data_IF_449464539243
#
_entry.id   IF_449464539243
#
_cell.length_a   1.000
_cell.length_b   1.000
_cell.length_c   1.000
_cell.angle_alpha   90.00
_cell.angle_beta   90.00
_cell.angle_gamma   90.00
#
_symmetry.space_group_name_H-M   'P 1'
#
loop_
_entity.id
_entity.type
_entity.pdbx_description
1 polymer ?
#
# COMPACT_ATOMS: atom_id res chain seq x y z
N UNK A 1 -14.91 14.03 -24.95
CA UNK A 1 -14.06 14.96 -23.92
C UNK A 1 -14.11 13.99 -22.82
N UNK A 2 -12.42 13.75 -22.34
CA UNK A 2 -12.12 12.74 -21.04
C UNK A 2 -12.47 14.29 -19.90
N UNK A 3 -13.56 14.13 -19.26
CA UNK A 3 -13.47 14.57 -17.70
C UNK A 3 -11.93 14.48 -17.31
N UNK A 4 -11.29 14.83 -16.86
CA UNK A 4 -10.04 15.38 -16.26
C UNK A 4 -10.55 15.43 -14.92
N UNK A 5 -11.16 15.02 -14.41
CA UNK A 5 -11.33 15.22 -12.53
C UNK A 5 -11.02 13.75 -11.45
N UNK A 6 -10.67 12.41 -12.17
CA UNK A 6 -10.23 11.77 -11.38
C UNK A 6 -8.83 10.51 -11.78
N UNK A 7 -7.93 10.06 -11.11
CA UNK A 7 -7.12 9.15 -11.59
C UNK A 7 -7.99 8.50 -12.15
N UNK A 8 -7.41 7.56 -13.46
CA UNK A 8 -8.11 6.48 -14.44
C UNK A 8 -7.17 5.75 -14.22
N UNK A 9 -7.53 4.44 -13.90
CA UNK A 9 -6.82 2.94 -13.66
C UNK A 9 -6.74 2.49 -14.93
N UNK A 10 -7.19 3.02 -15.86
CA UNK A 10 -7.04 2.58 -17.13
C UNK A 10 -5.48 3.42 -17.66
N UNK A 11 -5.68 4.34 -17.53
CA UNK A 11 -4.25 5.10 -18.17
C UNK A 11 -2.77 5.39 -17.21
N UNK A 12 -3.56 5.45 -16.09
CA UNK A 12 -2.59 6.06 -14.63
C UNK A 12 -2.00 5.02 -13.91
N UNK A 13 -0.40 5.00 -13.89
CA UNK A 13 0.41 4.18 -13.27
C UNK A 13 0.44 4.51 -11.93
N UNK A 14 0.04 4.03 -10.60
CA UNK A 14 0.41 4.14 -9.41
C UNK A 14 1.70 3.96 -9.15
N UNK A 15 2.30 4.71 -8.30
CA UNK A 15 4.27 4.75 -7.91
C UNK A 15 3.86 4.28 -6.49
N UNK A 16 5.31 3.86 -6.03
CA UNK A 16 5.13 4.26 -5.03
C UNK A 16 5.68 5.20 -4.83
N UNK A 17 5.60 5.65 -3.00
CA UNK A 17 6.48 6.50 -2.61
C UNK A 17 7.60 6.43 -2.19
N UNK A 18 8.76 7.56 -2.37
CA UNK A 18 9.98 7.37 -1.98
C UNK A 18 10.16 7.47 -0.07
N UNK A 19 10.03 6.11 0.17
CA UNK A 19 10.24 6.00 1.60
C UNK A 19 11.65 6.02 2.14
N UNK A 20 11.78 7.08 2.76
CA UNK A 20 12.76 7.59 3.58
C UNK A 20 13.80 6.51 4.68
N UNK A 21 13.46 5.78 4.64
CA UNK A 21 13.61 4.75 5.63
C UNK A 21 14.56 3.56 5.58
N UNK A 22 15.17 3.41 6.14
CA UNK A 22 16.65 2.45 5.63
C UNK A 22 15.74 1.12 6.00
N UNK A 23 15.75 0.28 5.11
CA UNK A 23 15.22 -1.29 4.90
C UNK A 23 15.64 -2.16 6.02
N UNK A 24 15.00 -3.05 6.99
CA UNK A 24 15.61 -3.61 8.05
C UNK A 24 15.62 -4.77 7.36
N UNK A 25 17.10 -5.17 7.31
CA UNK A 25 17.34 -6.99 6.88
C UNK A 25 16.69 -8.01 7.65
N UNK A 26 15.98 -8.99 7.07
CA UNK A 26 15.47 -10.25 8.04
C UNK A 26 16.50 -10.57 8.93
N UNK A 27 17.09 -11.03 9.19
CA UNK A 27 18.34 -10.96 10.08
C UNK A 27 18.28 -10.47 11.15
N UNK A 28 17.93 -9.07 10.86
CA UNK A 28 17.72 -8.34 12.07
C UNK A 28 16.76 -8.32 12.69
N UNK A 29 15.57 -8.85 12.50
CA UNK A 29 14.30 -9.41 12.85
C UNK A 29 14.38 -9.48 14.18
N UNK A 30 13.49 -9.19 15.31
CA UNK A 30 13.23 -9.40 16.45
C UNK A 30 11.94 -9.89 16.87
N UNK A 31 11.87 -10.74 18.12
CA UNK A 31 10.37 -11.07 18.17
C UNK A 31 9.80 -9.84 18.74
N UNK A 32 8.48 -9.41 18.02
CA UNK A 32 7.89 -8.38 17.99
C UNK A 32 6.72 -8.42 19.04
N UNK A 33 6.57 -7.51 20.54
CA UNK A 33 5.97 -7.46 21.53
C UNK A 33 4.28 -7.19 20.97
N UNK A 34 3.98 -6.32 20.24
CA UNK A 34 2.59 -5.70 19.58
C UNK A 34 2.10 -6.70 18.65
N UNK A 35 0.76 -6.67 18.66
CA UNK A 35 0.32 -7.07 18.01
C UNK A 35 -0.03 -6.78 16.26
N UNK A 36 -0.30 -5.63 16.58
CA UNK A 36 -1.44 -4.68 15.29
C UNK A 36 -0.60 -2.94 16.38
N UNK A 37 -0.34 -2.46 15.22
CA UNK A 37 0.40 -1.03 15.03
C UNK A 37 -0.13 -0.09 14.38
N UNK A 38 -0.77 1.28 14.06
CA UNK A 38 -0.78 2.07 13.63
C UNK A 38 -0.65 3.79 14.10
N UNK A 39 -0.05 4.51 13.12
CA UNK A 39 0.65 5.58 13.59
C UNK A 39 -0.08 6.67 12.65
N UNK A 40 -1.02 7.85 12.64
CA UNK A 40 -1.80 8.42 11.56
C UNK A 40 -2.44 9.28 12.65
N UNK A 41 -3.14 10.48 11.67
CA UNK A 41 -4.19 11.44 12.04
C UNK A 41 -5.67 10.41 12.23
N UNK A 42 -6.21 10.56 13.55
CA UNK A 42 -7.59 10.08 13.83
C UNK A 42 -8.57 10.98 12.86
N UNK A 43 -8.48 12.23 12.78
CA UNK A 43 -9.31 12.60 11.97
C UNK A 43 -8.96 13.66 10.57
N UNK A 44 -9.70 13.20 9.69
CA UNK A 44 -9.32 13.60 8.29
C UNK A 44 -10.58 13.89 7.57
N UNK A 45 -10.49 14.61 6.25
CA UNK A 45 -11.84 15.32 5.83
C UNK A 45 -11.96 14.27 4.84
N UNK A 46 -13.20 13.51 4.47
CA UNK A 46 -13.25 12.70 3.81
C UNK A 46 -13.15 11.08 3.98
N UNK A 47 -13.91 10.37 4.39
CA UNK A 47 -13.42 9.09 5.07
C UNK A 47 -13.29 8.94 6.43
N UNK A 48 -13.44 10.16 7.22
CA UNK A 48 -13.12 10.33 8.59
C UNK A 48 -13.96 9.00 9.38
N UNK A 49 -15.32 8.83 9.02
CA UNK A 49 -16.12 8.13 10.57
C UNK A 49 -15.50 6.51 9.83
N UNK A 50 -15.43 6.23 9.23
CA UNK A 50 -14.47 4.52 8.85
C UNK A 50 -13.01 4.99 10.06
N UNK A 51 -12.50 5.93 9.68
CA UNK A 51 -11.07 6.00 10.74
C UNK A 51 -11.54 6.22 12.19
N UNK A 52 -12.06 6.87 12.48
CA UNK A 52 -12.94 7.26 13.53
C UNK A 52 -13.36 5.85 14.86
N UNK A 53 -14.21 5.35 13.97
CA UNK A 53 -14.90 3.99 14.57
C UNK A 53 -13.71 2.88 14.49
N UNK A 54 -12.98 2.56 13.74
CA UNK A 54 -12.01 1.61 13.67
C UNK A 54 -11.23 2.03 14.60
N UNK A 55 -10.98 3.39 14.77
CA UNK A 55 -9.82 3.73 16.04
C UNK A 55 -10.38 3.60 17.56
N UNK A 56 -12.05 3.52 17.26
CA UNK A 56 -12.29 4.16 18.67
C UNK A 56 -12.70 2.14 19.42
N UNK A 57 -12.70 1.30 18.30
CA UNK A 57 -12.48 -0.20 18.39
C UNK A 57 -11.56 -0.67 18.69
N UNK A 58 -10.90 0.04 18.46
CA UNK A 58 -9.22 -0.66 18.42
C UNK A 58 -8.15 -0.22 19.94
N UNK A 59 -8.36 0.97 20.14
CA UNK A 59 -7.78 1.74 21.11
C UNK A 59 -7.57 0.99 22.36
N UNK A 60 -8.65 0.60 22.54
CA UNK A 60 -8.83 -0.10 23.95
C UNK A 60 -8.20 -2.05 23.94
N UNK A 61 -7.91 -2.57 23.05
CA UNK A 61 -7.64 -3.99 22.73
C UNK A 61 -6.44 -4.42 23.35
N UNK A 62 -6.01 -5.62 23.85
CA UNK A 62 -4.92 -5.62 24.28
C UNK A 62 -3.73 -6.00 22.92
N UNK A 63 -2.50 -5.70 23.25
CA UNK A 63 -1.24 -5.53 22.26
C UNK A 63 -1.13 -4.89 21.03
N UNK A 64 -2.74 -3.52 21.05
CA UNK A 64 -2.84 -3.03 19.93
C UNK A 64 -2.33 -1.55 19.91
N UNK A 65 -1.56 -0.67 19.63
CA UNK A 65 -1.31 0.22 19.69
C UNK A 65 -2.18 1.33 18.36
N UNK A 66 -2.43 2.15 18.57
CA UNK A 66 -3.12 2.77 17.91
C UNK A 66 -2.52 4.60 18.56
N UNK A 67 -2.09 5.24 17.91
CA UNK A 67 -1.37 6.65 17.71
C UNK A 67 -1.57 7.57 16.88
N UNK A 68 -1.59 9.21 17.40
CA UNK A 68 -1.45 10.16 16.54
C UNK A 68 -0.09 10.23 16.03
N UNK A 69 -0.47 10.48 14.98
CA UNK A 69 0.88 10.71 13.70
C UNK A 69 1.14 12.02 13.75
N UNK A 70 2.51 12.48 13.99
CA UNK A 70 3.07 14.19 13.74
C UNK A 70 3.77 14.02 12.05
N UNK A 71 3.87 15.45 11.48
CA UNK A 71 4.73 15.22 10.16
C UNK A 71 5.97 15.77 10.57
N UNK A 72 6.83 15.24 11.72
CA UNK A 72 8.07 16.02 11.73
C UNK A 72 8.87 14.31 12.32
N UNK A 73 10.55 15.11 12.18
CA UNK A 73 11.30 13.49 12.79
C UNK A 73 11.38 12.46 13.61
N UNK A 74 10.67 13.34 14.75
CA UNK A 74 10.71 12.69 16.23
C UNK A 74 9.21 11.44 15.66
N UNK A 75 8.11 12.13 14.95
CA UNK A 75 6.71 11.52 14.95
C UNK A 75 7.09 10.10 13.73
N UNK A 76 8.40 10.65 13.00
CA UNK A 76 8.56 9.54 12.14
C UNK A 76 9.73 8.22 12.87
N UNK A 77 10.22 8.54 13.67
CA UNK A 77 11.07 7.77 14.58
C UNK A 77 10.67 7.18 15.37
N UNK A 78 9.20 7.96 15.69
CA UNK A 78 8.47 6.51 16.54
C UNK A 78 7.21 5.78 15.78
N UNK A 79 7.37 6.11 14.50
CA UNK A 79 6.45 5.58 13.54
C UNK A 79 7.36 4.12 13.63
N UNK A 80 8.64 4.42 13.10
CA UNK A 80 9.53 3.06 12.70
C UNK A 80 10.00 2.09 13.72
N UNK A 81 10.00 2.78 14.95
CA UNK A 81 10.24 1.83 15.99
C UNK A 81 9.07 0.99 16.57
N UNK A 82 7.72 1.78 16.64
CA UNK A 82 6.56 0.94 15.76
C UNK A 82 5.99 0.19 15.17
N UNK A 83 6.47 0.38 14.20
CA UNK A 83 6.17 -0.78 13.32
C UNK A 83 7.62 -1.60 13.71
N UNK A 84 8.91 -1.76 13.59
CA UNK A 84 9.79 -2.59 14.14
C UNK A 84 9.39 -3.75 15.25
N UNK A 85 8.54 -2.94 16.15
CA UNK A 85 8.65 -3.80 17.67
C UNK A 85 6.63 -4.49 17.36
N UNK A 86 6.25 -4.42 15.64
CA UNK A 86 4.88 -4.78 15.89
C UNK A 86 4.52 -6.21 14.92
N UNK A 87 3.73 -6.73 14.86
CA UNK A 87 3.73 -8.09 14.02
C UNK A 87 3.19 -7.58 12.48
N UNK A 88 1.86 -6.79 13.13
CA UNK A 88 1.00 -6.47 12.02
C UNK A 88 1.12 -4.87 11.99
N UNK A 89 0.86 -4.19 10.88
CA UNK A 89 0.50 -2.94 10.66
C UNK A 89 -0.51 -2.65 9.93
N UNK A 90 -1.42 -2.07 10.52
CA UNK A 90 -2.74 -1.46 9.96
C UNK A 90 -2.36 -0.54 8.86
N UNK A 91 -3.01 -1.23 7.57
CA UNK A 91 -2.66 0.06 6.29
C UNK A 91 -4.32 0.46 5.96
N UNK A 92 -4.83 1.42 5.71
CA UNK A 92 -6.34 2.01 5.42
C UNK A 92 -6.15 3.20 4.24
N UNK A 93 -6.72 2.73 3.97
CA UNK A 93 -6.71 3.71 2.41
C UNK A 93 -7.06 4.69 2.58
N UNK A 94 -6.48 5.97 2.24
CA UNK A 94 -6.28 7.33 2.67
C UNK A 94 -7.09 7.99 1.30
N UNK A 95 -6.91 9.31 1.20
CA UNK A 95 -7.16 9.95 0.38
C UNK A 95 -6.37 9.64 -1.29
N UNK A 96 -5.57 8.97 -1.18
CA UNK A 96 -4.61 8.60 -2.41
C UNK A 96 -4.71 6.86 -2.27
N UNK A 97 -4.71 6.20 -3.56
CA UNK A 97 -4.79 4.75 -3.14
C UNK A 97 -3.48 4.12 -3.03
N UNK A 98 -2.44 4.36 -3.03
CA UNK A 98 -1.29 4.33 -1.79
C UNK A 98 -0.80 5.66 -0.97
N UNK A 99 -0.53 4.94 0.17
CA UNK A 99 -0.13 5.87 1.27
C UNK A 99 1.58 5.87 1.57
N UNK A 100 2.55 6.51 1.59
CA UNK A 100 3.71 6.79 2.02
C UNK A 100 3.81 5.26 3.21
N UNK A 101 2.98 5.36 4.05
CA UNK A 101 2.94 4.24 5.16
C UNK A 101 3.24 2.83 4.95
N UNK A 102 2.57 2.46 3.37
CA UNK A 102 2.85 1.28 3.05
C UNK A 102 4.00 1.00 2.47
N UNK A 103 4.95 1.58 2.50
CA UNK A 103 6.68 1.41 1.91
C UNK A 103 6.92 1.35 3.02
N UNK A 104 6.84 1.98 4.24
CA UNK A 104 7.60 1.56 5.40
C UNK A 104 7.12 0.70 5.91
N UNK A 105 5.93 0.54 6.13
CA UNK A 105 5.62 -0.63 6.81
C UNK A 105 6.29 -2.03 6.05
N UNK A 106 6.71 -1.99 5.00
CA UNK A 106 7.56 -3.02 3.93
C UNK A 106 8.81 -2.92 4.84
N UNK A 107 9.25 -1.50 4.39
CA UNK A 107 10.61 -1.54 4.41
C UNK A 107 10.98 -1.87 6.23
N UNK A 108 10.08 -1.85 7.22
CA UNK A 108 10.21 -2.56 8.42
C UNK A 108 10.24 -3.81 8.80
N UNK A 109 10.13 -4.54 7.81
CA UNK A 109 9.03 -5.75 7.60
C UNK A 109 7.83 -6.16 8.51
N UNK A 110 7.20 -5.32 9.01
CA UNK A 110 5.87 -5.27 9.45
C UNK A 110 4.84 -6.05 8.61
N UNK A 111 4.32 -6.50 8.58
CA UNK A 111 2.84 -7.10 8.03
C UNK A 111 2.26 -6.53 7.40
N UNK A 112 1.72 -5.62 6.35
CA UNK A 112 0.79 -5.39 6.37
C UNK A 112 -0.65 -5.74 6.22
N UNK A 113 -1.56 -5.28 7.03
CA UNK A 113 -2.86 -5.12 7.30
C UNK A 113 -3.69 -4.37 6.07
N UNK A 114 -4.37 -4.42 5.08
CA UNK A 114 -5.18 -3.48 4.28
C UNK A 114 -6.34 -3.78 4.62
N UNK A 115 -6.90 -3.00 4.78
CA UNK A 115 -8.25 -2.73 5.00
C UNK A 115 -8.76 -1.32 3.99
N UNK A 116 -9.72 -2.07 2.89
CA UNK A 116 -10.12 -1.67 2.18
C UNK A 116 -11.39 -2.74 1.42
N UNK A 117 -12.63 -2.15 0.70
CA UNK A 117 -12.84 -2.90 -0.17
C UNK A 117 -12.85 -3.13 -1.34
N UNK A 118 -12.16 -1.55 -2.26
CA UNK A 118 -11.71 -1.27 -2.96
C UNK A 118 -10.22 -0.05 -3.29
N UNK A 119 -9.20 -1.01 -3.34
CA UNK A 119 -7.52 -0.36 -3.30
C UNK A 119 -7.10 -0.59 -4.34
N UNK A 120 -6.24 0.24 -4.89
CA UNK A 120 -5.68 0.34 -5.83
C UNK A 120 -3.69 0.85 -5.59
N UNK A 121 -3.42 -0.43 -5.87
CA UNK A 121 -1.49 -0.64 -5.25
C UNK A 121 -0.67 -0.60 -6.36
N UNK A 122 0.68 -0.27 -5.63
CA UNK A 122 1.46 0.26 -7.18
C UNK A 122 1.86 -1.12 -7.42
N UNK A 123 1.93 -1.43 -9.11
CA UNK A 123 2.22 -2.47 -9.26
C UNK A 123 1.04 -4.33 -9.37
N UNK A 124 0.25 -3.64 -9.20
CA UNK A 124 -0.79 -3.99 -9.08
C UNK A 124 -1.08 -5.02 -10.50
N UNK A 125 -1.06 -6.39 -10.28
CA UNK A 125 -1.53 -7.29 -11.29
C UNK A 125 0.82 -8.01 -12.01
N UNK A 126 1.12 -6.65 -11.34
CA UNK A 126 2.82 -7.80 -11.46
C UNK A 126 3.11 -8.48 -9.88
N UNK A 127 3.21 -7.68 -8.95
CA UNK A 127 2.96 -7.78 -7.62
C UNK A 127 1.67 -8.88 -7.00
N UNK A 128 1.69 -9.83 -6.20
CA UNK A 128 0.73 -10.68 -5.56
C UNK A 128 0.69 -10.18 -4.16
N UNK A 129 0.04 -8.95 -3.62
CA UNK A 129 0.09 -8.39 -2.38
C UNK A 129 -0.34 -9.55 -1.70
N UNK A 130 -1.40 -10.35 -1.83
CA UNK A 130 -1.73 -11.53 -1.13
C UNK A 130 -0.69 -12.44 -0.61
N UNK A 131 0.18 -12.71 -1.32
CA UNK A 131 1.64 -13.23 -0.45
C UNK A 131 2.61 -12.53 0.97
N UNK A 132 1.99 -11.07 1.11
CA UNK A 132 2.55 -10.75 2.09
C UNK A 132 1.79 -9.73 2.52
N UNK A 133 0.54 -9.34 2.15
CA UNK A 133 -0.27 -8.85 2.99
C UNK A 133 -1.54 -9.72 3.30
N UNK A 134 -2.21 -8.99 4.10
CA UNK A 134 -3.74 -9.40 4.96
C UNK A 134 -4.39 -8.14 4.28
N UNK A 135 -5.42 -9.01 3.46
CA UNK A 135 -6.64 -8.48 3.04
C UNK A 135 -8.02 -8.35 3.98
N UNK A 136 -8.71 -7.21 4.18
CA UNK A 136 -9.67 -7.44 5.07
C UNK A 136 -10.50 -6.17 4.74
N UNK A 137 -12.11 -6.83 4.54
CA UNK A 137 -13.00 -5.82 4.37
C UNK A 137 -13.31 -4.71 5.44
N UNK A 138 -13.72 -3.68 4.67
CA UNK A 138 -14.22 -2.38 5.77
C UNK A 138 -15.58 -2.80 6.54
N UNK A 139 -16.32 -3.42 6.27
CA UNK A 139 -17.89 -4.18 6.86
C UNK A 139 -16.86 -4.78 7.85
N UNK A 140 -16.37 -5.97 7.74
CA UNK A 140 -15.78 -6.92 8.87
C UNK A 140 -14.85 -5.94 9.73
N UNK A 141 -14.39 -5.41 9.67
CA UNK A 141 -13.46 -4.52 10.48
C UNK A 141 -14.21 -3.44 11.72
N UNK A 142 -15.68 -3.46 11.17
CA UNK A 142 -16.81 -2.27 11.87
C UNK A 142 -17.52 -3.25 13.08
N UNK A 143 -17.13 -4.58 12.76
CA UNK A 143 -17.51 -5.35 14.08
C UNK A 143 -16.83 -5.27 15.00
N UNK A 144 -17.24 -5.41 16.86
CA UNK A 144 -16.35 -5.05 17.65
C UNK A 144 -15.27 -6.55 17.22
N UNK A 145 -14.18 -6.40 18.16
CA UNK A 145 -13.11 -7.11 18.40
C UNK A 145 -13.45 -8.36 17.00
N UNK A 146 -13.80 -8.05 15.82
CA UNK A 146 -13.73 -8.80 14.60
C UNK A 146 -12.28 -9.15 14.02
N UNK A 147 -11.77 -7.96 14.44
CA UNK A 147 -10.22 -7.37 13.39
C UNK A 147 -9.04 -7.88 14.65
N UNK A 148 -9.16 -7.89 15.66
CA UNK A 148 -8.33 -8.29 16.76
C UNK A 148 -8.31 -10.11 17.09
N UNK A 149 -9.57 -10.13 17.12
CA UNK A 149 -9.64 -12.23 16.99
C UNK A 149 -9.30 -12.49 15.99
N UNK A 150 -9.86 -11.85 14.78
CA UNK A 150 -9.10 -12.72 13.13
C UNK A 150 -7.81 -12.44 13.00
N UNK A 151 -6.58 -11.59 13.41
CA UNK A 151 -5.52 -11.39 12.96
C UNK A 151 -4.55 -12.10 14.44
N UNK A 152 -5.03 -12.43 15.48
CA UNK A 152 -4.66 -13.03 17.10
C UNK A 152 -4.75 -14.72 16.75
N UNK A 153 -5.86 -14.86 15.80
CA UNK A 153 -6.19 -16.31 14.95
C UNK A 153 -4.90 -16.45 14.12
N UNK A 154 -4.55 -15.93 13.37
CA UNK A 154 -3.26 -16.37 12.45
C UNK A 154 -1.96 -16.71 13.14
N UNK A 155 -1.66 -17.71 12.68
CA UNK A 155 -0.63 -18.46 13.30
C UNK A 155 0.71 -18.00 13.21
N UNK A 156 2.07 -18.14 14.21
CA UNK A 156 2.91 -17.38 13.82
C UNK A 156 3.72 -18.44 12.73
N UNK A 157 3.91 -19.39 12.04
CA UNK A 157 3.93 -19.82 10.84
C UNK A 157 3.25 -18.80 9.89
N UNK A 158 2.50 -18.41 9.47
CA UNK A 158 1.71 -17.82 8.63
C UNK A 158 2.18 -16.40 8.59
N UNK A 159 2.63 -16.01 10.04
CA UNK A 159 3.39 -14.47 9.92
C UNK A 159 4.66 -14.09 9.42
N UNK A 160 5.62 -15.37 9.97
CA UNK A 160 6.29 -15.57 9.45
C UNK A 160 6.68 -15.74 8.10
N UNK A 161 5.96 -16.63 7.10
CA UNK A 161 5.84 -16.89 5.94
C UNK A 161 5.71 -15.17 5.07
N UNK A 162 4.59 -14.89 5.58
CA UNK A 162 4.05 -13.08 5.48
C UNK A 162 5.18 -12.09 4.94
N UNK A 163 6.18 -12.19 6.48
CA UNK A 163 7.15 -11.07 6.65
C UNK A 163 8.33 -11.60 5.62
N UNK A 164 8.51 -13.49 5.71
CA UNK A 164 9.82 -14.02 4.31
C UNK A 164 9.45 -12.99 2.95
N UNK A 165 8.56 -13.10 2.87
CA UNK A 165 7.86 -12.52 1.55
C UNK A 165 8.19 -11.09 1.57
N UNK A 166 7.71 -10.50 2.66
CA UNK A 166 7.87 -9.21 2.75
C UNK A 166 9.30 -8.74 2.45
N UNK A 167 10.56 -9.59 2.80
CA UNK A 167 12.07 -8.96 2.71
C UNK A 167 12.13 -9.45 1.19
N UNK A 168 11.25 -10.35 0.66
CA UNK A 168 11.64 -10.75 -0.85
C UNK A 168 11.39 -10.00 -1.65
N UNK A 169 10.11 -8.72 -1.45
CA UNK A 169 9.54 -7.89 -2.26
C UNK A 169 9.95 -6.02 -2.02
N UNK A 170 10.55 -6.32 -0.64
CA UNK A 170 10.75 -4.69 -0.24
C UNK A 170 11.90 -3.81 -1.18
N UNK A 171 12.76 -4.68 -1.52
CA UNK A 171 13.66 -3.65 -3.15
C UNK A 171 12.83 -3.53 -4.51
N UNK A 172 11.40 -3.78 -5.01
CA UNK A 172 10.66 -3.99 -5.60
C UNK A 172 10.11 -2.07 -5.54
N UNK A 173 10.39 -1.37 -4.30
CA UNK A 173 9.49 -0.30 -4.09
C UNK A 173 10.46 1.17 -3.54
N UNK A 174 12.31 0.06 -3.32
CA UNK A 174 13.03 1.21 -3.48
C UNK A 174 13.45 2.06 -4.18
N UNK A 175 13.41 3.01 -4.64
CA UNK A 175 13.77 4.02 -5.69
C UNK A 175 15.38 4.35 -5.29
N UNK A 176 16.11 4.10 -6.42
CA UNK A 176 17.40 4.23 -6.33
C UNK A 176 17.96 5.59 -6.07
N UNK A 177 18.53 6.31 -5.16
CA UNK A 177 18.95 7.66 -5.52
C UNK A 177 20.64 7.44 -5.81
N UNK A 178 21.34 7.98 -6.97
CA UNK A 178 22.16 7.79 -7.42
C UNK A 178 23.49 8.65 -6.78
N UNK A 179 23.37 8.63 -5.04
CA UNK A 179 24.56 9.44 -4.52
C UNK A 179 25.23 7.70 -4.12
N UNK A 180 26.24 7.70 -4.71
CA UNK A 180 27.39 6.26 -3.93
C UNK A 180 26.99 5.55 -5.61
N UNK A 181 28.45 5.50 -6.41
CA UNK A 181 29.14 4.12 -6.76
C UNK A 181 28.37 3.62 -8.25
N UNK A 182 29.02 3.66 -8.77
CA UNK A 182 28.90 3.26 -10.28
C UNK A 182 27.76 3.25 -11.34
N UNK A 183 28.06 3.82 -12.49
CA UNK A 183 27.11 4.08 -13.92
C UNK A 183 26.52 2.02 -13.95
N UNK A 184 26.67 1.58 -13.38
CA UNK A 184 25.42 0.46 -13.44
C UNK A 184 24.55 0.20 -13.45
N UNK A 185 23.75 0.12 -14.16
CA UNK A 185 22.56 0.14 -14.89
C UNK A 185 21.51 -0.26 -13.20
N UNK A 186 20.27 0.27 -13.37
CA UNK A 186 19.56 0.61 -12.07
C UNK A 186 19.11 -1.10 -12.03
N UNK A 187 19.02 -1.99 -11.05
CA UNK A 187 18.84 -3.43 -10.48
C UNK A 187 17.56 -3.60 -11.10
N UNK A 188 17.67 -4.25 -12.42
CA UNK A 188 16.76 -4.96 -13.17
C UNK A 188 15.28 -4.68 -12.38
N UNK A 189 15.00 -5.19 -10.86
CA UNK A 189 14.15 -5.10 -10.24
C UNK A 189 13.69 -4.11 -9.00
N UNK A 190 14.11 -3.22 -9.48
CA UNK A 190 13.64 -1.91 -8.70
C UNK A 190 12.73 -1.41 -8.75
N UNK A 191 12.28 -0.06 -8.36
CA UNK A 191 11.44 0.80 -8.48
C UNK A 191 11.06 1.66 -9.80
N UNK A 192 12.26 2.33 -10.35
CA UNK A 192 11.77 2.80 -11.60
C UNK A 192 11.88 1.92 -13.05
N UNK A 193 12.44 0.34 -12.55
CA UNK A 193 12.16 -0.54 -13.86
C UNK A 193 10.67 -1.08 -13.49
N UNK A 194 10.68 -1.45 -12.38
CA UNK A 194 8.89 -1.23 -12.53
C UNK A 194 7.78 -0.48 -12.76
N UNK A 195 8.27 0.52 -12.51
CA UNK A 195 7.14 1.86 -13.12
C UNK A 195 7.86 1.96 -14.86
N UNK A 196 8.38 1.95 -15.25
CA UNK A 196 8.79 1.44 -17.02
C UNK A 196 7.92 -0.03 -17.30
N UNK A 197 8.19 -0.75 -16.79
CA UNK A 197 7.41 -2.23 -16.81
C UNK A 197 5.96 -2.02 -17.27
N UNK A 198 4.85 -1.41 -15.87
CA UNK A 198 4.09 -0.72 -16.17
C UNK A 198 3.47 0.02 -17.00
N UNK A 199 4.49 1.12 -17.41
CA UNK A 199 4.23 1.57 -18.27
C UNK A 199 3.87 1.19 -19.57
N UNK A 200 5.14 -0.04 -19.96
CA UNK A 200 5.13 -0.64 -21.27
C UNK A 200 3.97 -1.42 -21.44
N UNK A 201 3.39 -2.30 -19.88
CA UNK A 201 1.82 -3.02 -20.35
C UNK A 201 1.06 -2.00 -20.60
N UNK A 202 0.64 -0.79 -20.28
CA UNK A 202 -0.64 -0.60 -20.57
C UNK A 202 -0.38 0.30 -21.82
N UNK A 203 0.51 0.68 -22.36
CA UNK A 203 0.98 1.05 -23.47
C UNK A 203 0.18 0.79 -24.60
N UNK A 204 -0.54 -0.57 -24.95
CA UNK A 204 -0.62 -1.01 -25.87
C UNK A 204 -2.50 -0.48 -26.46
N UNK A 205 -3.25 -0.81 -24.96
CA UNK A 205 -4.34 -0.79 -24.65
C UNK A 205 -4.92 1.02 -24.98
N UNK A 206 -3.61 1.98 -24.51
CA UNK A 206 -4.16 3.57 -24.63
C UNK A 206 -3.64 3.71 -26.21
N UNK A 207 -3.03 2.68 -26.92
CA UNK A 207 -2.63 3.45 -28.37
C UNK A 207 -3.71 2.88 -28.85
N UNK A 208 -4.28 2.17 -28.60
CA UNK A 208 -5.62 1.39 -29.49
C UNK A 208 -6.88 2.17 -28.91
N UNK A 209 -6.97 2.71 -27.82
CA UNK A 209 -8.07 3.31 -27.42
C UNK A 209 -7.88 5.00 -28.13
N UNK A 210 -6.89 5.57 -28.01
CA UNK A 210 -6.31 6.73 -28.83
C UNK A 210 -6.72 6.50 -30.67
N UNK A 211 -6.44 5.35 -31.23
CA UNK A 211 -6.53 5.20 -32.53
C UNK A 211 -7.48 5.02 -32.93
N UNK A 212 -8.96 4.66 -31.87
CA UNK A 212 -10.04 4.58 -32.12
C UNK A 212 -10.78 5.73 -31.81
N UNK A 213 -10.40 6.46 -30.91
CA UNK A 213 -10.84 7.63 -31.19
C UNK A 213 -10.68 8.83 -31.95
N UNK A 214 -9.70 8.91 -32.79
CA UNK A 214 -9.49 9.38 -34.27
C UNK A 214 -10.46 8.94 -35.38
N UNK A 215 -10.25 7.67 -34.90
CA UNK A 215 -11.54 6.90 -36.36
C UNK A 215 -13.05 7.45 -35.91
N UNK A 216 -13.60 8.41 -35.41
CA UNK A 216 -15.11 8.39 -34.63
C UNK A 216 -15.17 9.36 -36.02
N UNK A 217 -16.14 9.15 -37.01
CA UNK A 217 -16.97 10.03 -37.74
C UNK A 217 -17.55 11.56 -36.92
N UNK A 218 -17.85 12.75 -37.41
CA UNK A 218 -18.19 13.69 -36.94
C UNK A 218 -19.22 13.57 -36.79
N UNK A 219 -19.75 13.96 -35.55
CA UNK A 219 -21.24 13.88 -35.25
C UNK A 219 -21.75 12.27 -34.60
N UNK A 220 -20.63 11.11 -34.62
CA UNK A 220 -21.10 9.84 -34.16
C UNK A 220 -20.63 9.93 -32.28
N UNK A 221 -21.94 10.08 -31.93
CA UNK A 221 -21.62 9.36 -30.23
C UNK A 221 -22.33 8.01 -30.10
N UNK A 222 -20.75 7.77 -29.76
CA UNK A 222 -21.11 6.13 -29.45
C UNK A 222 -21.13 5.86 -27.50
N UNK A 223 -22.27 5.37 -27.19
CA UNK A 223 -21.99 4.93 -25.93
C UNK A 223 -21.06 4.22 -25.22
N UNK A 224 -20.83 5.21 -24.21
CA UNK A 224 -19.48 4.53 -23.20
C UNK A 224 -20.07 3.01 -22.64
N UNK A 225 -19.71 2.69 -23.69
CA UNK A 225 -19.54 0.63 -23.03
C UNK A 225 -19.10 0.35 -21.25
N UNK A 226 -19.43 0.86 -20.90
CA UNK A 226 -19.43 0.19 -19.59
C UNK A 226 -18.11 -1.12 -19.59
N UNK A 227 -16.67 -0.73 -19.78
CA UNK A 227 -15.84 -1.88 -19.33
C UNK A 227 -16.38 -2.39 -17.57
N UNK A 228 -17.21 -3.53 -17.91
CA UNK A 228 -17.40 -4.49 -16.30
C UNK A 228 -16.43 -5.13 -16.12
N UNK A 229 -15.59 -4.53 -15.44
CA UNK A 229 -14.58 -5.64 -14.38
C UNK A 229 -14.83 -5.38 -13.13
#
# INVERSE_FOLDING_TARGET
MIQHTQVSLLKDVIMPYTHFLLTLHLSKNMDRPTLLYFKGAKHRHRGGLVREKLWDLMANEPDVVMEEGFPNARGREQSIKGMRTSELCLHRAGDTPSSCRLFDVVASLCIPVIVSDDIELPFKGMIDYTKFSIFVSVGNTMRPKWLTNYLRNISKQQKDDLRRNVARVHHIFKYENNQHDSWDSAPENGAVNHIWKKIHQKLPMIQEAVTREKQKPEGASFPLRCHCT
#
